data_IF_142331002807
#
_entry.id   IF_142331002807
#
_cell.length_a   1.000
_cell.length_b   1.000
_cell.length_c   1.000
_cell.angle_alpha   90.00
_cell.angle_beta   90.00
_cell.angle_gamma   90.00
#
_symmetry.space_group_name_H-M   'P 1'
#
loop_
_entity.id
_entity.type
_entity.pdbx_description
1 polymer ?
#
# COMPACT_ATOMS: atom_id res chain seq x y z
N UNK A 1 30.17 11.08 -28.40
CA UNK A 1 31.09 11.12 -26.82
C UNK A 1 31.38 9.86 -26.80
N UNK A 2 32.80 9.93 -25.93
CA UNK A 2 34.28 8.91 -26.00
C UNK A 2 34.13 8.19 -24.94
N UNK A 3 33.92 6.81 -24.51
CA UNK A 3 33.99 5.97 -23.36
C UNK A 3 35.36 6.23 -22.64
N UNK A 4 34.67 5.77 -21.26
CA UNK A 4 36.26 6.54 -20.28
C UNK A 4 36.53 4.54 -19.97
N UNK A 5 37.17 3.76 -20.27
CA UNK A 5 37.08 2.39 -20.32
C UNK A 5 37.77 2.44 -18.69
N UNK A 6 39.06 3.18 -18.34
CA UNK A 6 39.61 2.68 -17.29
C UNK A 6 38.66 3.08 -16.02
N UNK A 7 37.58 4.31 -16.28
CA UNK A 7 36.35 4.19 -15.37
C UNK A 7 35.46 3.10 -15.27
N UNK A 8 35.18 3.15 -16.17
CA UNK A 8 34.18 1.61 -16.28
C UNK A 8 34.39 0.81 -15.69
N UNK A 9 35.32 0.10 -15.99
CA UNK A 9 36.05 -1.08 -15.37
C UNK A 9 36.83 -0.90 -13.68
N UNK A 10 36.53 0.10 -13.57
CA UNK A 10 37.13 0.79 -11.79
C UNK A 10 35.68 0.32 -11.33
N UNK A 11 34.45 0.64 -11.88
CA UNK A 11 33.13 0.42 -11.42
C UNK A 11 32.79 -0.74 -11.38
N UNK A 12 33.17 -1.54 -12.31
CA UNK A 12 32.74 -2.95 -12.73
C UNK A 12 33.43 -3.86 -11.13
N UNK A 13 34.57 -3.16 -10.83
CA UNK A 13 35.68 -3.97 -10.27
C UNK A 13 34.90 -4.00 -8.64
N UNK A 14 34.24 -2.40 -8.64
CA UNK A 14 34.53 -2.17 -7.15
C UNK A 14 32.74 -3.17 -6.62
N UNK A 15 32.22 -3.41 -7.77
CA UNK A 15 31.19 -4.07 -7.83
C UNK A 15 30.72 -5.23 -7.42
N UNK A 16 31.90 -5.97 -7.98
CA UNK A 16 32.45 -7.31 -7.57
C UNK A 16 33.51 -7.78 -6.12
N UNK A 17 33.74 -6.58 -5.80
CA UNK A 17 34.64 -6.67 -4.03
C UNK A 17 33.45 -6.36 -3.16
N UNK A 18 32.56 -5.99 -3.32
CA UNK A 18 31.90 -5.15 -2.53
C UNK A 18 30.59 -6.38 -2.23
N UNK A 19 30.35 -6.92 -3.58
CA UNK A 19 29.15 -8.30 -3.57
C UNK A 19 29.96 -9.57 -2.71
N UNK A 20 31.55 -9.95 -2.89
CA UNK A 20 32.37 -10.69 -2.48
C UNK A 20 32.75 -10.65 -0.69
N UNK A 21 32.18 -9.12 -0.46
CA UNK A 21 33.20 -8.87 1.01
C UNK A 21 31.77 -9.43 2.08
N UNK A 22 31.76 -10.36 2.63
CA UNK A 22 30.85 -10.74 3.85
C UNK A 22 30.96 -10.02 5.02
N UNK A 23 31.77 -8.70 5.26
CA UNK A 23 31.65 -8.06 6.13
C UNK A 23 30.73 -6.86 5.61
N UNK A 24 30.26 -6.74 4.50
CA UNK A 24 30.22 -5.61 3.69
C UNK A 24 28.38 -5.82 3.81
N UNK A 25 28.52 -7.21 3.02
CA UNK A 25 27.10 -7.94 2.92
C UNK A 25 26.24 -8.58 3.78
N UNK A 26 26.95 -8.41 4.81
CA UNK A 26 26.41 -8.54 6.78
C UNK A 26 25.49 -7.53 6.80
N UNK A 27 26.41 -6.25 7.02
CA UNK A 27 25.75 -4.40 7.29
C UNK A 27 24.47 -4.88 6.00
N UNK A 28 24.72 -4.39 4.97
CA UNK A 28 24.38 -4.31 3.68
C UNK A 28 23.02 -5.04 3.95
N UNK A 29 22.30 -6.66 4.33
CA UNK A 29 21.38 -7.54 4.16
C UNK A 29 20.65 -6.85 5.26
N UNK A 30 21.01 -6.35 6.75
CA UNK A 30 20.90 -5.93 7.64
C UNK A 30 19.79 -4.60 7.81
N UNK A 31 20.38 -3.82 6.79
CA UNK A 31 19.95 -1.94 6.11
C UNK A 31 18.70 -2.25 5.61
N UNK A 32 19.07 -2.90 4.55
CA UNK A 32 18.60 -3.28 3.21
C UNK A 32 16.95 -4.05 3.72
N UNK A 33 17.07 -5.18 4.54
CA UNK A 33 15.96 -5.19 5.50
C UNK A 33 14.70 -4.19 5.91
N UNK A 34 15.35 -3.58 6.56
CA UNK A 34 14.66 -2.34 6.87
C UNK A 34 14.33 -1.45 6.39
N UNK A 35 14.90 -1.03 5.60
CA UNK A 35 14.30 -0.36 3.87
C UNK A 35 13.51 -1.00 3.16
N UNK A 36 13.70 -2.56 3.22
CA UNK A 36 12.07 -3.15 2.12
C UNK A 36 11.22 -3.08 3.18
N UNK A 37 11.33 -2.97 4.53
CA UNK A 37 9.52 -2.47 5.48
C UNK A 37 9.12 -1.65 4.82
N UNK A 38 9.60 -0.32 4.48
CA UNK A 38 9.44 0.79 4.34
C UNK A 38 8.63 1.08 3.23
N UNK A 39 9.65 -0.02 1.80
CA UNK A 39 9.43 0.41 0.63
C UNK A 39 8.21 -0.32 0.32
N UNK A 40 7.72 -1.67 1.33
CA UNK A 40 6.34 -2.47 0.50
C UNK A 40 5.57 -1.37 1.30
N UNK A 41 5.19 -0.42 2.42
CA UNK A 41 4.67 0.14 2.91
C UNK A 41 4.05 1.44 2.09
N UNK A 42 5.42 1.69 1.76
CA UNK A 42 5.25 2.77 0.85
C UNK A 42 4.55 2.11 -0.52
N UNK A 43 5.17 1.31 -1.30
CA UNK A 43 4.14 0.71 -2.69
C UNK A 43 2.55 0.82 -2.54
N UNK A 44 2.18 0.02 -1.55
CA UNK A 44 1.30 -0.37 -0.63
C UNK A 44 0.15 0.77 -0.61
N UNK A 45 1.05 2.33 -0.26
CA UNK A 45 -0.05 3.73 -0.46
C UNK A 45 0.48 4.38 -1.72
N UNK A 46 1.58 3.83 -2.00
CA UNK A 46 1.04 4.39 -3.50
C UNK A 46 -0.14 3.84 -4.43
N UNK A 47 0.06 2.97 -4.39
CA UNK A 47 -0.62 2.12 -5.67
C UNK A 47 -2.36 2.11 -5.37
N UNK A 48 -2.41 2.33 -4.00
CA UNK A 48 -3.91 2.65 -3.29
C UNK A 48 -4.64 4.01 -3.91
N UNK A 49 -3.31 5.09 -3.47
CA UNK A 49 -3.92 6.49 -3.65
C UNK A 49 -3.87 6.47 -5.30
N UNK A 50 -2.77 5.84 -6.73
CA UNK A 50 -3.00 5.70 -7.84
C UNK A 50 -4.56 5.14 -8.43
N UNK A 51 -4.78 4.37 -7.29
CA UNK A 51 -5.96 3.57 -7.85
C UNK A 51 -7.33 4.04 -7.00
N UNK A 52 -7.75 5.47 -6.31
CA UNK A 52 -8.71 5.99 -5.86
C UNK A 52 -8.53 7.26 -5.78
N UNK A 53 -7.31 8.28 -6.58
CA UNK A 53 -7.20 9.60 -6.96
C UNK A 53 -8.15 9.60 -8.50
N UNK A 54 -8.38 10.84 -8.39
CA UNK A 54 -9.16 11.51 -9.68
C UNK A 54 -8.01 10.65 -11.22
N UNK A 55 -8.80 10.45 -11.63
CA UNK A 55 -8.06 10.27 -13.21
C UNK A 55 -8.68 8.23 -13.77
N UNK A 56 -8.10 8.14 -14.50
CA UNK A 56 -7.90 6.24 -14.85
C UNK A 56 -6.37 5.70 -14.57
N UNK A 57 -6.32 4.78 -13.14
CA UNK A 57 -5.55 3.87 -13.07
C UNK A 57 -4.98 2.96 -14.45
N UNK A 58 -3.45 3.40 -14.32
CA UNK A 58 -2.77 2.56 -15.46
C UNK A 58 -1.48 1.86 -14.71
N UNK A 59 -1.39 0.64 -15.75
CA UNK A 59 -0.41 -0.36 -14.60
C UNK A 59 0.57 -1.47 -15.89
N UNK A 60 2.14 -0.86 -15.73
CA UNK A 60 2.61 -1.41 -16.35
C UNK A 60 2.95 -3.04 -16.47
N UNK A 61 3.01 -3.40 -17.57
CA UNK A 61 3.31 -5.03 -17.02
C UNK A 61 4.04 -5.85 -16.12
N UNK A 62 3.34 -6.64 -15.15
CA UNK A 62 4.06 -7.02 -14.02
C UNK A 62 4.46 -6.29 -13.18
N UNK A 63 3.70 -5.22 -12.70
CA UNK A 63 3.83 -4.49 -11.36
C UNK A 63 2.72 -4.72 -10.48
N UNK A 64 2.36 -5.61 -10.46
CA UNK A 64 1.26 -6.36 -9.89
C UNK A 64 1.93 -6.76 -8.53
N UNK A 65 2.82 -7.43 -8.73
CA UNK A 65 3.96 -8.14 -7.39
C UNK A 65 5.04 -6.52 -7.83
N UNK A 66 6.32 -7.14 -6.64
CA UNK A 66 7.17 -6.54 -6.33
C UNK A 66 8.29 -6.09 -7.86
N UNK A 67 8.39 -5.34 -8.40
CA UNK A 67 9.23 -4.63 -9.58
C UNK A 67 10.23 -4.32 -8.91
N UNK A 68 11.35 -4.97 -9.61
CA UNK A 68 12.95 -4.12 -8.67
C UNK A 68 13.97 -3.52 -10.23
N UNK A 69 12.90 -3.42 -11.29
CA UNK A 69 13.35 -3.20 -12.57
C UNK A 69 14.50 -2.46 -12.83
N UNK A 70 15.57 -2.10 -12.91
CA UNK A 70 16.50 -0.45 -13.70
C UNK A 70 15.86 -0.11 -14.68
N UNK A 71 16.57 0.60 -15.43
CA UNK A 71 15.88 1.42 -17.05
C UNK A 71 16.16 0.51 -17.80
N UNK A 72 15.93 0.70 -19.12
CA UNK A 72 15.93 -0.28 -20.04
C UNK A 72 17.34 -0.76 -20.52
N UNK A 73 17.66 -2.01 -20.54
CA UNK A 73 16.44 -3.01 -20.99
C UNK A 73 16.16 -4.04 -19.86
N UNK A 74 16.21 -3.36 -18.70
CA UNK A 74 16.09 -4.28 -17.44
C UNK A 74 14.54 -4.34 -17.01
N UNK A 75 13.85 -3.57 -17.54
CA UNK A 75 12.19 -3.46 -17.17
C UNK A 75 11.72 -3.99 -18.67
N UNK A 76 12.05 -4.16 -19.54
CA UNK A 76 11.82 -5.03 -20.40
C UNK A 76 11.58 -6.58 -20.45
N UNK A 77 11.87 -7.24 -18.99
CA UNK A 77 12.21 -8.70 -18.74
C UNK A 77 10.81 -9.09 -18.84
N UNK A 78 10.97 -10.81 -19.46
CA UNK A 78 9.82 -11.26 -19.70
C UNK A 78 8.60 -11.66 -18.16
N UNK A 79 7.43 -11.19 -18.56
CA UNK A 79 6.76 -11.33 -17.05
C UNK A 79 5.97 -12.42 -17.50
N UNK A 80 6.20 -13.43 -16.09
CA UNK A 80 5.62 -14.46 -15.38
C UNK A 80 3.70 -14.29 -14.99
N UNK A 81 3.16 -14.43 -16.45
CA UNK A 81 1.38 -14.01 -15.87
C UNK A 81 0.99 -15.51 -15.35
N UNK A 82 1.46 -16.84 -16.07
CA UNK A 82 0.92 -17.92 -15.65
C UNK A 82 0.84 -17.56 -13.93
N UNK A 83 1.89 -17.68 -13.03
CA UNK A 83 2.11 -17.76 -11.73
C UNK A 83 1.45 -16.36 -10.92
N UNK A 84 0.88 -15.11 -11.68
CA UNK A 84 -0.07 -14.67 -11.41
C UNK A 84 -1.21 -15.04 -11.43
N UNK A 85 -1.27 -15.54 -12.50
CA UNK A 85 -3.19 -16.11 -12.54
C UNK A 85 -3.22 -17.14 -11.69
N UNK A 86 -2.24 -17.88 -10.94
CA UNK A 86 -2.54 -18.69 -10.09
C UNK A 86 -2.57 -18.55 -8.82
N UNK A 87 -1.26 -17.30 -8.56
CA UNK A 87 -1.97 -16.53 -7.25
C UNK A 87 -3.30 -16.11 -7.00
N UNK A 88 -3.58 -15.37 -8.32
CA UNK A 88 -5.14 -15.04 -8.35
C UNK A 88 -6.13 -15.57 -8.06
N UNK A 89 -6.37 -16.84 -8.46
CA UNK A 89 -7.00 -17.58 -8.38
C UNK A 89 -7.62 -18.38 -7.13
N UNK A 90 -6.44 -18.53 -6.41
CA UNK A 90 -5.97 -18.98 -5.10
C UNK A 90 -6.48 -18.07 -4.38
N UNK A 91 -6.46 -16.67 -4.32
CA UNK A 91 -7.11 -15.62 -3.31
C UNK A 91 -8.07 -15.63 -3.41
N UNK A 92 -8.74 -15.41 -4.69
CA UNK A 92 -10.18 -15.51 -4.83
C UNK A 92 -10.92 -16.52 -4.47
N UNK A 93 -10.46 -17.75 -4.37
CA UNK A 93 -10.94 -19.10 -3.32
C UNK A 93 -10.94 -19.08 -2.22
N UNK A 94 -10.01 -18.27 -1.49
CA UNK A 94 -9.50 -18.41 0.11
C UNK A 94 -10.16 -17.07 0.59
N UNK A 95 -10.63 -16.01 0.10
CA UNK A 95 -11.15 -14.95 0.79
C UNK A 95 -12.80 -15.41 0.72
N UNK A 96 -13.36 -16.05 -0.41
CA UNK A 96 -14.60 -16.65 -0.03
C UNK A 96 -14.93 -17.31 1.28
N UNK A 97 -13.99 -18.44 1.55
CA UNK A 97 -13.92 -19.38 2.60
C UNK A 97 -13.48 -18.67 4.53
N UNK A 98 -11.89 -18.04 4.56
CA UNK A 98 -11.41 -17.60 5.24
C UNK A 98 -10.79 -16.28 4.94
N UNK A 99 -11.45 -15.23 4.49
CA UNK A 99 -10.30 -13.63 4.17
C UNK A 99 -9.49 -13.08 5.55
N UNK A 100 -9.73 -13.39 6.73
CA UNK A 100 -9.17 -13.18 7.69
C UNK A 100 -7.84 -13.79 7.54
N UNK A 101 -7.74 -15.31 8.11
CA UNK A 101 -6.58 -16.26 7.49
C UNK A 101 -5.76 -16.01 6.48
N UNK A 102 -6.46 -15.56 5.09
CA UNK A 102 -5.36 -15.03 3.79
C UNK A 102 -5.12 -13.28 4.63
N UNK A 103 -5.46 -12.84 4.97
CA UNK A 103 -4.76 -11.69 5.46
C UNK A 103 -3.97 -11.41 6.01
N UNK A 104 -3.92 -12.52 7.30
CA UNK A 104 -3.13 -12.82 7.86
C UNK A 104 -1.63 -13.54 7.16
N UNK A 105 -2.09 -14.47 6.45
CA UNK A 105 -0.86 -14.95 5.82
C UNK A 105 -0.25 -14.31 4.27
N UNK A 106 -1.01 -13.28 3.90
CA UNK A 106 -0.62 -11.99 3.12
C UNK A 106 0.27 -11.00 3.72
N UNK A 107 0.55 -10.79 5.14
CA UNK A 107 0.92 -10.05 5.76
C UNK A 107 2.03 -10.64 6.58
N UNK A 108 2.46 -11.70 6.67
CA UNK A 108 3.43 -12.87 7.18
C UNK A 108 4.55 -13.03 6.26
N UNK A 109 3.40 -12.76 4.79
CA UNK A 109 4.56 -13.45 3.44
C UNK A 109 4.38 -12.05 2.37
N UNK A 110 4.31 -11.04 3.02
CA UNK A 110 4.46 -9.46 2.38
C UNK A 110 5.64 -9.47 1.19
N UNK A 111 7.01 -10.49 1.74
CA UNK A 111 8.07 -9.94 0.76
C UNK A 111 7.91 -10.93 -0.89
N UNK A 112 6.83 -11.65 -1.08
CA UNK A 112 6.41 -12.17 -1.57
C UNK A 112 5.93 -11.55 -3.39
N UNK A 113 5.16 -10.50 -2.66
CA UNK A 113 4.19 -9.40 -3.30
C UNK A 113 2.58 -9.71 -3.60
N UNK A 114 2.52 -10.90 -3.20
CA UNK A 114 0.77 -11.16 -2.70
C UNK A 114 0.22 -9.96 -2.45
N UNK A 115 0.72 -9.85 -1.24
CA UNK A 115 -0.20 -8.62 -0.62
C UNK A 115 -0.39 -7.37 -1.80
N UNK A 116 0.50 -7.01 -2.63
CA UNK A 116 0.21 -6.04 -3.48
C UNK A 116 -0.60 -6.70 -4.60
N UNK A 117 -0.51 -7.74 -5.27
CA UNK A 117 -1.82 -7.88 -6.04
C UNK A 117 -2.66 -7.79 -5.46
N UNK A 118 -2.91 -8.96 -4.22
CA UNK A 118 -4.69 -8.90 -3.40
C UNK A 118 -5.07 -7.37 -3.53
N UNK A 119 -4.44 -5.91 -2.91
CA UNK A 119 -4.78 -4.62 -2.94
C UNK A 119 -5.03 -4.58 -4.18
N UNK A 120 -4.38 -4.45 -5.16
CA UNK A 120 -4.77 -4.52 -6.55
C UNK A 120 -5.91 -4.94 -7.04
N UNK A 121 -6.27 -6.17 -6.76
CA UNK A 121 -7.24 -7.13 -7.04
C UNK A 121 -8.73 -6.37 -6.38
N UNK A 122 -8.97 -6.66 -5.54
CA UNK A 122 -9.88 -5.87 -4.39
C UNK A 122 -10.09 -4.32 -4.81
N UNK A 123 -9.57 -3.61 -4.53
CA UNK A 123 -9.56 -2.33 -5.20
C UNK A 123 -10.34 -2.11 -6.81
N UNK A 124 -9.97 -2.54 -7.42
CA UNK A 124 -10.58 -2.57 -9.10
C UNK A 124 -11.28 -3.07 -9.09
N UNK A 125 -11.48 -4.62 -8.23
CA UNK A 125 -13.24 -4.94 -8.13
C UNK A 125 -14.11 -3.64 -7.56
N UNK A 126 -13.23 -3.35 -6.49
CA UNK A 126 -14.50 -2.00 -5.37
C UNK A 126 -14.52 -1.10 -6.76
N UNK A 127 -13.70 -0.66 -7.81
CA UNK A 127 -13.79 0.38 -8.30
C UNK A 127 -14.65 -0.04 -9.57
N UNK A 128 -14.43 -0.90 -9.71
CA UNK A 128 -15.54 -1.36 -10.76
C UNK A 128 -16.92 -1.02 -10.48
N UNK A 129 -17.37 -1.68 -9.54
CA UNK A 129 -18.87 -2.02 -8.90
C UNK A 129 -19.30 -0.65 -8.69
N UNK A 130 -18.17 0.51 -8.36
CA UNK A 130 -18.65 1.93 -8.01
C UNK A 130 -18.16 2.71 -8.78
N UNK A 131 -18.22 2.48 -10.06
CA UNK A 131 -17.47 3.04 -11.05
C UNK A 131 -17.98 4.87 -11.18
N UNK A 132 -19.10 5.11 -10.80
CA UNK A 132 -19.58 6.72 -10.89
C UNK A 132 -18.84 7.23 -9.99
N UNK A 133 -19.04 7.21 -8.59
CA UNK A 133 -18.17 7.86 -7.56
C UNK A 133 -16.38 8.05 -8.13
N UNK A 134 -15.96 6.89 -8.59
CA UNK A 134 -14.49 6.97 -8.92
C UNK A 134 -14.40 8.19 -10.05
N UNK A 135 -15.14 7.44 -11.04
CA UNK A 135 -15.26 8.46 -12.39
C UNK A 135 -15.40 10.38 -12.70
N UNK A 136 -16.76 10.51 -11.40
CA UNK A 136 -17.28 11.52 -11.45
C UNK A 136 -17.28 12.26 -10.03
N UNK A 137 -16.80 11.99 -9.03
CA UNK A 137 -17.02 11.99 -7.60
C UNK A 137 -16.19 12.98 -7.35
N UNK A 138 -16.45 14.26 -6.50
CA UNK A 138 -15.46 15.26 -6.37
C UNK A 138 -14.60 14.71 -4.98
N UNK A 139 -13.28 15.11 -5.39
CA UNK A 139 -12.02 15.12 -4.38
C UNK A 139 -12.45 15.76 -2.65
N UNK A 140 -12.38 15.14 -2.03
CA UNK A 140 -12.58 15.98 -0.78
C UNK A 140 -10.91 15.61 0.25
N UNK A 141 -10.38 16.16 0.54
CA UNK A 141 -9.28 16.37 1.52
C UNK A 141 -9.81 15.93 2.90
N UNK A 142 -9.25 15.05 3.51
CA UNK A 142 -9.71 15.02 5.24
C UNK A 142 -8.63 15.21 5.82
N UNK A 143 -8.95 15.85 7.28
CA UNK A 143 -8.38 16.21 7.98
C UNK A 143 -7.75 14.79 9.01
N UNK A 144 -7.00 14.73 9.23
CA UNK A 144 -6.64 13.82 10.45
C UNK A 144 -6.08 14.55 11.43
N UNK A 145 -6.11 14.03 12.80
CA UNK A 145 -5.74 14.39 14.46
C UNK A 145 -5.08 13.10 14.90
N UNK A 146 -4.18 14.03 15.88
CA UNK A 146 -3.48 12.94 16.82
C UNK A 146 -1.95 12.65 16.21
N UNK A 147 -1.26 12.20 17.23
CA UNK A 147 0.22 12.13 17.24
C UNK A 147 0.92 11.64 15.81
N UNK A 148 -0.30 11.23 15.03
CA UNK A 148 0.61 10.63 13.37
C UNK A 148 0.18 11.43 11.90
N UNK A 149 -0.79 12.49 12.56
CA UNK A 149 -1.48 13.01 11.28
C UNK A 149 -1.24 13.13 10.06
N UNK A 150 0.58 14.15 10.22
CA UNK A 150 1.22 13.76 9.14
C UNK A 150 1.85 12.65 8.50
N UNK A 151 1.95 11.79 8.85
CA UNK A 151 1.88 10.44 8.45
C UNK A 151 1.15 9.43 7.92
N UNK A 152 -0.22 10.22 7.57
CA UNK A 152 -1.28 9.65 6.87
C UNK A 152 -1.98 10.77 5.85
N UNK A 153 -2.22 10.16 4.63
CA UNK A 153 -2.78 10.60 3.62
C UNK A 153 -4.57 10.13 3.86
N UNK A 154 -5.12 11.27 3.65
CA UNK A 154 -6.52 11.00 3.78
C UNK A 154 -7.27 11.77 2.94
N UNK A 155 -8.38 10.90 1.81
CA UNK A 155 -8.97 11.75 1.04
C UNK A 155 -10.39 11.04 0.42
N UNK A 156 -11.53 11.74 0.47
CA UNK A 156 -12.75 10.39 -0.22
C UNK A 156 -12.83 11.47 -1.50
N UNK A 157 -13.86 10.12 -2.09
CA UNK A 157 -14.10 10.85 -3.47
C UNK A 157 -15.60 10.48 -2.66
N UNK A 158 -16.50 11.63 -3.31
CA UNK A 158 -18.30 11.72 -2.80
C UNK A 158 -18.52 12.08 -4.44
N UNK A 159 -19.79 11.34 -4.54
CA UNK A 159 -20.57 11.20 -5.62
C UNK A 159 -22.12 10.84 -5.10
N UNK A 160 -23.11 12.01 -5.37
CA UNK A 160 -24.81 11.16 -5.04
C UNK A 160 -24.96 10.65 -4.00
N UNK A 161 -24.08 11.08 -2.94
CA UNK A 161 -24.66 10.98 -1.28
C UNK A 161 -23.34 9.01 -1.51
N UNK A 162 -22.58 8.53 -2.25
CA UNK A 162 -21.46 7.47 -1.92
C UNK A 162 -20.75 8.23 -1.84
N UNK A 163 -19.60 7.10 -0.89
CA UNK A 163 -18.46 7.99 -0.59
C UNK A 163 -17.56 6.53 -0.10
N UNK A 164 -16.18 7.23 -0.89
CA UNK A 164 -14.57 6.44 -0.79
C UNK A 164 -14.02 6.83 -0.75
N UNK A 165 -13.66 6.91 0.68
CA UNK A 165 -12.52 7.34 1.57
C UNK A 165 -11.19 6.14 1.72
N UNK A 166 -9.96 6.79 1.03
CA UNK A 166 -8.90 6.51 0.70
C UNK A 166 -7.58 6.91 1.99
N UNK A 167 -7.29 5.82 2.83
CA UNK A 167 -6.54 5.71 3.89
C UNK A 167 -4.88 5.43 3.51
N UNK A 168 -3.77 6.06 3.73
CA UNK A 168 -2.55 5.24 3.30
C UNK A 168 -1.56 5.90 4.26
N UNK A 169 -0.47 5.04 4.90
CA UNK A 169 0.70 6.00 5.72
C UNK A 169 1.81 6.37 3.92
N UNK A 170 2.45 7.40 5.39
CA UNK A 170 3.57 8.14 4.55
C UNK A 170 5.12 8.43 5.24
N UNK A 171 5.85 8.59 5.04
CA UNK A 171 6.72 8.90 6.40
C UNK A 171 7.23 7.36 7.16
N UNK A 172 6.66 6.68 6.74
CA UNK A 172 6.83 5.31 8.01
C UNK A 172 8.42 5.33 8.75
N UNK A 173 9.15 5.78 7.82
CA UNK A 173 10.45 6.27 8.74
C UNK A 173 10.57 6.85 9.94
N UNK A 174 9.83 8.08 9.93
CA UNK A 174 9.50 9.16 10.80
C UNK A 174 8.65 8.38 11.89
N UNK A 175 7.73 7.55 11.66
CA UNK A 175 6.89 7.20 12.47
C UNK A 175 7.67 5.63 13.52
N UNK A 176 8.39 4.79 12.48
CA UNK A 176 9.36 3.97 12.98
C UNK A 176 10.07 4.82 14.10
N UNK A 177 10.67 5.83 13.78
CA UNK A 177 12.05 6.69 14.58
C UNK A 177 11.52 7.30 15.61
N UNK A 178 10.13 7.63 16.20
CA UNK A 178 9.06 7.98 17.76
C UNK A 178 8.96 6.88 18.45
N UNK A 179 8.66 5.42 18.24
CA UNK A 179 8.82 4.11 18.78
C UNK A 179 10.53 3.77 19.24
N UNK A 180 11.19 4.25 18.83
CA UNK A 180 12.52 3.98 18.86
C UNK A 180 13.07 2.94 18.59
N UNK A 181 11.90 2.37 17.78
CA UNK A 181 12.56 0.70 17.27
C UNK A 181 13.00 0.88 15.51
N UNK A 182 13.32 1.62 14.87
CA UNK A 182 12.92 1.92 13.74
C UNK A 182 12.32 0.83 12.64
N UNK A 183 11.51 0.27 13.21
CA UNK A 183 11.05 -0.68 12.32
C UNK A 183 9.20 -0.54 12.92
N UNK A 184 8.62 -0.99 11.37
CA UNK A 184 7.03 -0.95 11.32
C UNK A 184 6.79 -2.06 10.60
N UNK A 185 6.38 -2.69 11.67
CA UNK A 185 5.96 -4.22 11.64
C UNK A 185 4.17 -4.33 11.47
N UNK A 186 3.65 -4.99 10.34
CA UNK A 186 2.34 -5.02 9.57
C UNK A 186 2.29 -6.28 9.88
N UNK A 187 0.73 -6.80 10.58
CA UNK A 187 -0.08 -6.10 11.35
C UNK A 187 0.74 -6.25 12.65
N UNK A 188 0.89 -4.80 13.45
CA UNK A 188 1.44 -4.89 14.29
C UNK A 188 2.06 -3.78 15.01
N UNK A 189 2.37 -2.20 13.95
CA UNK A 189 2.91 -1.04 14.35
C UNK A 189 1.66 -0.42 15.54
N UNK A 190 2.09 0.16 16.09
CA UNK A 190 1.14 1.21 17.43
C UNK A 190 0.57 2.01 16.96
N UNK A 191 -0.41 1.73 16.07
CA UNK A 191 -1.59 3.24 16.09
C UNK A 191 -1.68 3.76 17.44
N UNK A 192 -1.13 4.82 17.78
CA UNK A 192 -1.97 5.82 18.72
C UNK A 192 -2.99 5.88 19.10
N UNK A 193 -3.87 5.57 19.91
CA UNK A 193 -5.47 6.01 19.92
C UNK A 193 -5.78 7.22 20.01
N UNK A 194 -5.15 8.37 20.08
CA UNK A 194 -5.35 9.44 19.77
C UNK A 194 -5.90 9.73 18.38
N UNK A 195 -4.94 8.88 17.12
CA UNK A 195 -4.84 9.35 15.97
C UNK A 195 -6.38 8.89 15.13
N UNK A 196 -7.19 10.09 14.67
CA UNK A 196 -8.47 9.96 13.91
C UNK A 196 -8.85 10.67 12.89
N UNK A 197 -9.61 9.84 11.81
CA UNK A 197 -9.80 11.10 10.67
C UNK A 197 -11.09 11.86 11.07
N UNK A 198 -11.31 13.06 10.76
CA UNK A 198 -12.26 13.83 10.87
C UNK A 198 -13.01 13.97 9.85
N UNK A 199 -14.22 13.87 9.63
CA UNK A 199 -15.35 13.49 8.48
C UNK A 199 -15.98 14.56 8.67
N UNK A 200 -16.84 14.99 7.24
CA UNK A 200 -17.26 15.71 6.83
C UNK A 200 -18.55 15.71 7.75
N UNK A 201 -19.12 17.06 7.81
CA UNK A 201 -20.91 16.44 8.42
C UNK A 201 -21.94 15.66 7.87
N UNK A 202 -21.62 15.81 6.42
CA UNK A 202 -22.59 14.63 5.71
C UNK A 202 -22.07 13.29 5.14
N UNK A 203 -21.05 12.81 6.12
CA UNK A 203 -20.35 11.69 5.83
C UNK A 203 -20.83 10.83 6.36
N UNK A 204 -20.74 9.87 6.00
CA UNK A 204 -21.97 8.26 6.72
C UNK A 204 -21.27 8.15 7.90
N UNK A 205 -22.55 7.53 8.82
CA UNK A 205 -21.81 6.88 10.18
C UNK A 205 -21.14 5.36 10.03
N UNK A 206 -21.37 4.84 9.21
CA UNK A 206 -21.19 3.28 8.46
C UNK A 206 -20.97 2.65 6.93
N UNK A 207 -19.17 2.36 7.43
CA UNK A 207 -18.59 2.19 6.16
C UNK A 207 -18.27 0.65 6.47
N UNK A 208 -17.67 -0.08 4.70
CA UNK A 208 -17.24 -0.97 4.90
C UNK A 208 -15.71 -0.75 4.43
N UNK A 209 -14.84 -1.46 5.05
CA UNK A 209 -13.35 -2.03 4.25
C UNK A 209 -13.54 -2.52 3.00
N UNK A 210 -13.10 -2.25 1.92
CA UNK A 210 -13.48 -2.81 0.68
C UNK A 210 -12.25 -3.57 0.18
N UNK A 211 -11.50 -3.61 1.27
CA UNK A 211 -10.13 -4.29 1.39
C UNK A 211 -10.30 -5.69 1.76
N UNK A 212 -10.93 -5.55 3.02
CA UNK A 212 -10.72 -6.44 4.27
C UNK A 212 -11.98 -6.96 4.85
N UNK A 213 -13.36 -6.56 3.89
CA UNK A 213 -14.57 -6.86 3.92
C UNK A 213 -15.11 -6.61 5.74
N UNK A 214 -14.55 -5.73 6.56
CA UNK A 214 -14.67 -5.49 7.98
C UNK A 214 -15.60 -3.94 7.85
N UNK A 215 -16.90 -3.80 8.81
CA UNK A 215 -17.29 -2.73 8.90
C UNK A 215 -16.36 -1.86 10.14
N UNK A 216 -16.13 -0.57 9.43
CA UNK A 216 -16.09 -0.03 9.82
C UNK A 216 -16.74 1.48 10.89
N UNK A 217 -17.12 2.01 11.94
CA UNK A 217 -18.10 2.86 12.40
C UNK A 217 -17.45 3.85 12.76
N UNK A 218 -18.14 5.32 12.32
CA UNK A 218 -17.67 6.20 12.63
C UNK A 218 -18.29 7.36 12.54
N UNK A 219 -19.24 8.57 13.36
CA UNK A 219 -19.88 9.87 12.76
C UNK A 219 -18.88 11.12 13.47
N UNK A 220 -18.58 11.23 12.58
CA UNK A 220 -17.94 12.76 12.74
C UNK A 220 -16.47 12.44 12.96
N UNK A 221 -15.94 11.42 13.37
CA UNK A 221 -14.63 10.66 13.47
C UNK A 221 -14.51 9.47 13.46
N UNK A 222 -13.75 8.76 12.78
CA UNK A 222 -13.22 7.47 12.70
C UNK A 222 -12.12 7.21 13.19
N UNK A 223 -11.36 6.46 14.05
CA UNK A 223 -10.20 5.90 14.45
C UNK A 223 -9.56 5.64 13.51
N UNK A 224 -8.13 5.96 13.86
CA UNK A 224 -7.08 5.25 12.76
C UNK A 224 -6.65 3.92 12.91
N UNK A 225 -7.06 3.28 14.38
CA UNK A 225 -6.89 2.10 14.56
C UNK A 225 -7.89 0.80 13.96
N UNK A 226 -9.28 1.43 13.33
CA UNK A 226 -10.16 0.78 13.49
C UNK A 226 -10.11 0.48 11.76
N UNK A 227 -9.64 1.49 11.20
CA UNK A 227 -9.93 1.54 9.84
C UNK A 227 -8.26 0.53 9.16
N UNK A 228 -7.24 0.39 10.21
CA UNK A 228 -6.31 -0.48 9.55
C UNK A 228 -5.86 -1.35 10.49
N UNK A 229 -6.36 -2.12 11.11
CA UNK A 229 -6.38 -2.55 12.25
C UNK A 229 -6.01 -4.49 11.15
N UNK A 230 -6.35 -4.62 10.15
CA UNK A 230 -5.82 -5.80 9.47
C UNK A 230 -5.36 -5.63 7.85
N UNK A 231 -5.14 -4.51 7.95
CA UNK A 231 -4.38 -4.09 6.77
C UNK A 231 -3.64 -2.52 6.39
N UNK A 232 -2.18 -2.56 6.25
CA UNK A 232 -1.82 -1.15 6.04
C UNK A 232 -2.49 0.06 5.62
N UNK A 233 -3.37 -0.41 4.49
CA UNK A 233 -4.20 0.60 4.09
C UNK A 233 -5.53 0.75 3.69
N UNK A 234 -6.27 1.38 3.80
CA UNK A 234 -7.82 1.51 4.14
C UNK A 234 -8.52 2.16 2.88
N UNK A 235 -9.54 1.27 1.92
CA UNK A 235 -10.41 2.02 1.16
C UNK A 235 -12.27 1.81 1.99
N UNK A 236 -12.18 2.70 2.67
CA UNK A 236 -13.82 2.59 2.95
C UNK A 236 -14.94 3.27 2.11
N UNK A 237 -16.25 2.34 1.81
CA UNK A 237 -16.91 2.59 1.20
C UNK A 237 -18.25 2.71 1.92
N UNK A 238 -19.13 3.80 2.03
CA UNK A 238 -20.39 3.59 2.70
C UNK A 238 -21.30 5.00 1.67
N UNK A 239 -22.46 4.91 2.37
CA UNK A 239 -23.52 5.89 1.64
C UNK A 239 -24.12 6.97 3.19
N UNK A 240 -24.07 7.95 2.64
CA UNK A 240 -24.42 9.54 3.28
C UNK A 240 -25.77 9.10 3.16
N UNK A 241 -26.85 10.13 4.62
CA UNK A 241 -28.02 10.05 4.30
C UNK A 241 -28.38 11.40 3.14
N UNK A 242 -29.20 11.16 2.21
CA UNK A 242 -29.87 12.22 1.71
C UNK A 242 -29.76 13.64 2.13
#
# INVERSE_FOLDING_TARGET
MKQDTSYELAFVSFLEDILESEEFMKDFRSFQSQVAQHGILNSLSQVLVKMTAPGIPDFYQGTELWDYSFVDPDNRRPVDFDRRRMYLDEMAKREETNIKGLLEELLASKEDGRIKLFLIYRVLKARQKNADIFAKGTYVRLGVEGAIAENIIAFARVYEGEWALTIAPRLTTALAARDGTHQVNFPGWHIPGDAQFILPKNAPSSWMNAITDKPVRGKGTIPLYEALEHFPVALLLGRGEA
#
